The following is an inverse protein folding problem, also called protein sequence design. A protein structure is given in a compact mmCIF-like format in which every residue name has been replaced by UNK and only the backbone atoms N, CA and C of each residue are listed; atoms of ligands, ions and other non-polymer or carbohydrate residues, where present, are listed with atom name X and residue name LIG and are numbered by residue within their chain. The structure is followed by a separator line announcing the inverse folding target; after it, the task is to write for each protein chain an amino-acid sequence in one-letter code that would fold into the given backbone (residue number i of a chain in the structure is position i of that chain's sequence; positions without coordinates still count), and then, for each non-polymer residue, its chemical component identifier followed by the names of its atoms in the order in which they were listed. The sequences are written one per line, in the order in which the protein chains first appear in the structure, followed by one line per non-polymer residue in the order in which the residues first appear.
data_IF_693177671469
#
_entry.id   IF_693177671469
#
_cell.length_a   1.000
_cell.length_b   1.000
_cell.length_c   1.000
_cell.angle_alpha   90.00
_cell.angle_beta   90.00
_cell.angle_gamma   90.00
#
_symmetry.space_group_name_H-M   'P 1'
#
loop_
_entity.id
_entity.type
_entity.pdbx_description
1 polymer ?
#
# COMPACT_ATOMS: atom_id res chain seq x y z
N UNK A 1 -23.55 -11.26 -5.60
CA UNK A 1 -23.06 -9.36 -5.17
C UNK A 1 -21.44 -9.06 -5.25
N UNK A 2 -20.77 -8.12 -5.79
CA UNK A 2 -19.22 -7.66 -5.74
C UNK A 2 -19.72 -7.26 -4.56
N UNK A 3 -17.98 -7.27 -4.07
CA UNK A 3 -18.11 -5.93 -2.56
C UNK A 3 -19.11 -5.98 -1.27
N UNK A 4 -19.18 -7.57 -1.01
CA UNK A 4 -19.58 -7.56 0.58
C UNK A 4 -18.40 -7.43 1.60
N UNK A 5 -17.10 -7.46 0.96
CA UNK A 5 -16.37 -7.54 2.64
C UNK A 5 -15.50 -8.68 2.90
N UNK A 6 -15.43 -8.91 3.77
CA UNK A 6 -14.66 -10.01 4.62
C UNK A 6 -15.92 -10.41 5.71
N UNK A 7 -16.09 -11.79 5.46
CA UNK A 7 -16.78 -12.40 6.32
C UNK A 7 -16.67 -12.15 8.01
N UNK A 8 -17.56 -11.81 8.79
CA UNK A 8 -17.05 -11.79 10.23
C UNK A 8 -16.99 -13.23 11.21
N UNK A 9 -17.38 -13.88 10.76
CA UNK A 9 -16.84 -15.38 10.52
C UNK A 9 -15.91 -15.73 9.41
N UNK A 10 -14.19 -15.70 10.81
CA UNK A 10 -13.31 -16.52 10.31
C UNK A 10 -12.54 -17.76 10.77
N UNK A 11 -12.93 -18.42 10.01
CA UNK A 11 -12.23 -20.24 10.80
C UNK A 11 -10.55 -20.41 11.13
N UNK A 12 -9.79 -19.19 11.03
CA UNK A 12 -8.68 -18.96 11.26
C UNK A 12 -8.50 -19.45 12.72
N UNK A 13 -6.95 -20.18 13.05
CA UNK A 13 -6.90 -20.46 14.69
C UNK A 13 -6.93 -19.34 15.28
N UNK A 14 -6.09 -18.09 15.34
CA UNK A 14 -6.32 -16.73 15.92
C UNK A 14 -7.19 -15.27 14.85
N UNK A 15 -8.27 -15.43 15.10
CA UNK A 15 -9.12 -14.78 14.19
C UNK A 15 -8.84 -12.94 14.03
N UNK A 16 -8.16 -12.12 13.22
CA UNK A 16 -8.03 -10.87 13.57
C UNK A 16 -6.81 -10.52 13.83
N UNK A 17 -5.60 -11.57 14.36
CA UNK A 17 -4.24 -11.67 14.32
C UNK A 17 -3.81 -11.20 12.58
N UNK A 18 -2.46 -10.45 12.74
CA UNK A 18 -1.17 -10.53 11.89
C UNK A 18 -1.30 -11.90 10.84
N UNK A 19 -1.22 -12.79 11.13
CA UNK A 19 -0.61 -14.00 10.57
C UNK A 19 -2.64 -14.29 9.53
N UNK A 20 -3.07 -14.48 10.42
CA UNK A 20 -4.33 -14.09 10.18
C UNK A 20 -5.09 -13.43 8.92
N UNK A 21 -4.57 -12.31 9.16
CA UNK A 21 -4.64 -11.07 8.32
C UNK A 21 -4.24 -11.36 6.99
N UNK A 22 -2.77 -11.73 7.21
CA UNK A 22 -1.60 -12.09 5.94
C UNK A 22 -2.00 -13.26 5.56
N UNK A 23 -2.66 -14.50 6.03
CA UNK A 23 -3.18 -15.51 4.92
C UNK A 23 -4.23 -15.61 4.24
N UNK A 24 -4.95 -14.24 4.86
CA UNK A 24 -6.42 -13.56 3.47
C UNK A 24 -6.25 -13.21 2.72
N UNK A 25 -4.98 -11.98 2.77
CA UNK A 25 -4.50 -11.15 1.98
C UNK A 25 -3.74 -12.24 0.83
N UNK A 26 -3.34 -13.08 1.24
CA UNK A 26 -2.44 -13.85 0.56
C UNK A 26 -3.48 -14.81 -0.45
N UNK A 27 -4.32 -15.97 0.37
CA UNK A 27 -5.71 -16.29 -0.08
C UNK A 27 -6.64 -15.33 -1.38
N UNK A 28 -6.36 -14.25 -0.71
CA UNK A 28 -7.44 -13.50 -2.28
C UNK A 28 -6.61 -13.29 -3.39
N UNK A 29 -5.00 -12.90 -3.01
CA UNK A 29 -4.18 -12.29 -4.28
C UNK A 29 -4.21 -13.63 -5.13
N UNK A 30 -4.07 -14.70 -4.06
CA UNK A 30 -4.09 -16.28 -5.53
C UNK A 30 -5.15 -16.39 -6.37
N UNK A 31 -6.23 -15.97 -5.77
CA UNK A 31 -7.84 -16.52 -5.95
C UNK A 31 -8.05 -15.02 -7.71
N UNK A 32 -7.51 -13.86 -7.09
CA UNK A 32 -7.25 -12.48 -8.05
C UNK A 32 -6.43 -12.94 -9.20
N UNK A 33 -5.12 -13.62 -9.17
CA UNK A 33 -4.50 -13.88 -9.87
C UNK A 33 -4.70 -15.31 -10.96
N UNK A 34 -5.61 -16.16 -9.94
CA UNK A 34 -6.16 -16.70 -11.13
C UNK A 34 -7.62 -16.08 -11.83
N UNK A 35 -8.18 -15.60 -11.28
CA UNK A 35 -9.74 -15.09 -11.87
C UNK A 35 -9.07 -14.11 -13.17
N UNK A 36 -8.06 -13.37 -12.82
CA UNK A 36 -7.65 -12.29 -13.81
C UNK A 36 -6.35 -13.40 -15.00
N UNK A 37 -5.67 -14.16 -14.65
CA UNK A 37 -5.13 -14.89 -15.56
C UNK A 37 -3.71 -13.61 -16.07
N UNK A 38 -3.45 -13.49 -17.37
CA UNK A 38 -2.33 -12.48 -18.41
C UNK A 38 -2.56 -11.31 -17.50
N UNK A 39 -3.85 -11.16 -17.03
CA UNK A 39 -4.37 -9.24 -16.62
C UNK A 39 -3.47 -9.05 -15.52
N UNK A 40 -3.44 -9.86 -14.27
CA UNK A 40 -2.57 -9.73 -12.96
C UNK A 40 -1.73 -9.25 -13.73
N UNK A 41 -0.68 -9.79 -14.33
CA UNK A 41 1.00 -9.35 -14.22
C UNK A 41 0.50 -7.72 -15.30
N UNK A 42 -0.03 -7.60 -16.55
CA UNK A 42 0.19 -6.76 -17.07
C UNK A 42 -0.60 -5.28 -16.60
N UNK A 43 -1.38 -5.61 -15.57
CA UNK A 43 -1.73 -4.38 -14.41
C UNK A 43 -0.69 -4.61 -13.26
N UNK A 44 0.13 -4.90 -13.21
CA UNK A 44 1.01 -4.99 -12.47
C UNK A 44 0.80 -5.47 -10.78
N UNK A 45 -0.15 -6.26 -10.85
CA UNK A 45 -0.97 -6.30 -9.19
C UNK A 45 -0.04 -7.33 -8.10
N UNK A 46 1.23 -8.06 -9.38
CA UNK A 46 2.46 -8.48 -8.47
C UNK A 46 2.88 -7.80 -7.75
N UNK A 47 3.19 -6.59 -8.48
CA UNK A 47 4.05 -5.08 -7.98
C UNK A 47 3.18 -3.99 -7.08
N UNK A 48 2.45 -4.52 -6.02
CA UNK A 48 1.83 -4.18 -5.08
C UNK A 48 1.93 -4.91 -3.52
N UNK A 49 1.79 -4.05 -2.39
CA UNK A 49 1.26 -4.67 -1.19
C UNK A 49 2.60 -5.28 -0.29
N UNK A 50 2.40 -6.37 0.13
CA UNK A 50 3.39 -6.46 1.42
C UNK A 50 4.91 -7.00 0.31
N UNK A 51 4.43 -7.71 -0.60
CA UNK A 51 5.26 -8.39 -1.80
C UNK A 51 6.48 -7.00 -2.12
N UNK A 52 6.51 -5.81 -2.61
CA UNK A 52 6.92 -4.79 -2.99
C UNK A 52 7.65 -4.38 -1.60
N UNK A 53 6.65 -3.89 -0.99
CA UNK A 53 7.26 -3.85 0.90
C UNK A 53 8.32 -4.64 0.94
N UNK A 54 8.84 -5.99 1.28
CA UNK A 54 9.69 -6.60 1.38
C UNK A 54 11.37 -6.61 0.36
N UNK A 55 11.17 -5.24 -0.54
CA UNK A 55 12.11 -4.99 -1.88
C UNK A 55 12.86 -3.88 -1.13
N UNK A 56 12.10 -3.15 -0.12
CA UNK A 56 12.85 -2.15 0.67
C UNK A 56 12.90 -2.59 2.45
N UNK A 57 14.34 -2.52 2.75
CA UNK A 57 14.79 -2.35 4.15
C UNK A 57 14.04 -1.70 4.81
N UNK A 58 13.82 -1.79 6.34
CA UNK A 58 13.00 -1.64 7.30
C UNK A 58 13.50 0.30 7.45
N UNK A 59 14.58 0.25 7.12
CA UNK A 59 15.51 1.90 7.38
C UNK A 59 14.80 2.92 6.23
N UNK A 60 14.84 2.19 4.92
CA UNK A 60 14.60 2.83 3.75
C UNK A 60 13.10 2.87 4.05
N UNK A 61 11.72 2.13 4.61
CA UNK A 61 10.66 2.22 4.36
C UNK A 61 10.46 3.48 5.62
N UNK A 62 11.22 3.41 7.25
CA UNK A 62 10.80 4.42 7.45
C UNK A 62 11.34 5.71 7.42
N UNK A 63 12.07 5.75 6.66
CA UNK A 63 12.54 7.44 6.04
C UNK A 63 11.90 7.53 5.02
N UNK A 64 11.33 6.80 4.12
CA UNK A 64 10.29 7.27 3.09
C UNK A 64 8.80 7.70 3.86
N UNK A 65 8.58 7.09 4.86
CA UNK A 65 7.22 7.49 6.05
C UNK A 65 7.26 8.77 5.68
N UNK A 66 8.48 8.81 7.20
CA UNK A 66 8.55 10.17 7.25
C UNK A 66 8.55 11.56 6.63
N UNK A 67 9.55 11.27 5.36
CA UNK A 67 9.92 12.10 4.38
C UNK A 67 8.52 12.90 3.69
N UNK A 68 7.42 11.49 3.83
CA UNK A 68 6.03 12.18 3.00
C UNK A 68 5.33 12.67 3.79
N UNK A 69 5.52 12.17 5.19
CA UNK A 69 4.82 13.18 6.27
C UNK A 69 5.28 14.66 6.46
N UNK A 70 6.77 14.82 6.32
CA UNK A 70 7.19 16.11 6.22
C UNK A 70 6.67 17.19 5.38
N UNK A 71 6.63 16.29 4.20
CA UNK A 71 6.48 16.84 2.74
C UNK A 71 4.53 16.37 2.15
N UNK A 72 3.45 16.95 2.99
CA UNK A 72 2.34 16.33 2.34
C UNK A 72 2.09 17.09 0.79
N UNK A 73 1.52 16.42 0.07
CA UNK A 73 0.87 16.86 -1.37
C UNK A 73 -0.18 18.09 -0.88
N UNK A 74 -0.89 17.94 -0.17
CA UNK A 74 -2.01 19.05 0.49
C UNK A 74 -1.73 20.04 0.88
N UNK A 75 0.05 20.15 1.05
CA UNK A 75 0.60 21.86 0.90
C UNK A 75 1.47 22.31 -0.26
N UNK A 76 0.94 21.47 -1.43
CA UNK A 76 1.50 21.99 -2.36
C UNK A 76 2.61 21.41 -2.43
N UNK A 77 3.59 20.79 -1.56
CA UNK A 77 5.03 20.27 -1.32
C UNK A 77 5.16 18.84 -1.97
N UNK A 78 6.16 18.43 -2.39
CA UNK A 78 6.38 17.49 -3.75
C UNK A 78 7.64 17.06 -2.75
N UNK A 79 7.18 15.63 -2.20
CA UNK A 79 8.19 14.46 -1.49
C UNK A 79 8.76 13.92 -2.72
N UNK A 80 8.40 14.05 -3.89
CA UNK A 80 9.20 12.78 -4.59
C UNK A 80 10.82 13.76 -4.84
N UNK A 81 11.34 14.53 -5.30
CA UNK A 81 12.61 15.48 -5.46
C UNK A 81 13.30 15.24 -4.55
N UNK A 82 13.06 15.64 -2.38
CA UNK A 82 13.57 14.95 -1.44
C UNK A 82 14.38 13.44 -1.68
N UNK A 83 12.77 12.40 -2.06
CA UNK A 83 12.96 11.26 -2.10
C UNK A 83 14.50 10.57 -2.68
N UNK A 84 14.32 11.00 -4.22
CA UNK A 84 15.22 11.31 -4.97
C UNK A 84 16.70 11.38 -4.26
N UNK A 85 16.97 12.37 -3.77
CA UNK A 85 18.10 12.76 -2.92
C UNK A 85 18.34 11.57 -1.62
N UNK A 86 17.60 11.17 -0.76
CA UNK A 86 18.27 10.39 -0.25
C UNK A 86 18.22 8.97 -0.34
N UNK A 87 17.15 8.80 -1.45
CA UNK A 87 17.23 7.27 -1.47
C UNK A 87 17.66 6.82 -3.35
N UNK A 88 18.89 7.26 -3.28
CA UNK A 88 19.98 7.26 -4.45
C UNK A 88 20.09 5.99 -5.42
N UNK A 89 19.61 4.98 -4.66
CA UNK A 89 19.82 3.34 -5.16
C UNK A 89 18.42 3.32 -5.97
N UNK A 90 16.95 3.75 -5.42
CA UNK A 90 15.89 3.61 -6.17
C UNK A 90 16.14 4.70 -7.65
N UNK A 91 15.68 4.13 -8.50
CA UNK A 91 14.93 5.13 -9.66
C UNK A 91 13.57 5.84 -9.24
N UNK A 92 13.22 6.70 -10.08
CA UNK A 92 12.05 7.31 -9.69
C UNK A 92 11.03 6.42 -9.93
N UNK A 93 10.69 5.81 -10.81
CA UNK A 93 9.82 4.52 -11.01
C UNK A 93 9.48 3.89 -9.67
N UNK A 94 10.78 3.24 -8.76
CA UNK A 94 10.69 2.49 -7.97
C UNK A 94 10.14 3.30 -6.67
N UNK A 95 10.44 4.64 -6.58
CA UNK A 95 9.79 5.49 -5.61
C UNK A 95 8.28 5.84 -5.67
N UNK A 96 8.15 6.59 -7.13
CA UNK A 96 6.48 6.38 -7.27
C UNK A 96 5.87 5.11 -7.10
N UNK A 97 6.04 3.84 -7.49
CA UNK A 97 5.83 2.79 -7.26
C UNK A 97 5.39 2.49 -5.77
N UNK A 98 6.60 2.41 -5.00
CA UNK A 98 6.38 2.43 -3.53
C UNK A 98 5.51 3.17 -2.89
N UNK A 99 5.31 4.56 -3.33
CA UNK A 99 4.43 5.76 -2.79
C UNK A 99 2.82 5.01 -3.08
N UNK A 100 2.50 4.71 -4.17
CA UNK A 100 0.96 4.30 -4.75
C UNK A 100 0.43 3.11 -4.17
N UNK A 101 1.83 1.78 -4.51
CA UNK A 101 1.39 0.25 -4.52
C UNK A 101 2.12 -0.09 -3.02
N UNK A 102 2.30 0.44 -1.70
CA UNK A 102 2.62 0.47 -0.34
C UNK A 102 2.16 1.68 0.63
N UNK A 103 2.96 2.32 0.35
CA UNK A 103 2.59 3.59 1.24
C UNK A 103 1.01 4.25 1.12
N UNK A 104 0.65 4.41 0.25
CA UNK A 104 -1.06 4.73 0.18
C UNK A 104 -2.06 3.77 0.65
N UNK A 105 -1.92 2.56 0.53
CA UNK A 105 -2.63 1.57 0.76
C UNK A 105 -2.70 1.15 2.30
N UNK A 106 -0.96 0.92 3.02
CA UNK A 106 -0.81 1.31 4.39
C UNK A 106 -2.07 2.00 5.05
N UNK A 107 -1.14 3.44 4.85
CA UNK A 107 -2.22 4.30 5.51
C UNK A 107 -3.39 4.84 5.50
N UNK A 108 -4.23 4.66 4.28
CA UNK A 108 -5.81 3.86 4.08
C UNK A 108 -6.24 2.95 5.09
N UNK A 109 -5.33 1.84 5.15
CA UNK A 109 -5.77 0.54 5.72
C UNK A 109 -5.83 1.08 7.40
N UNK A 110 -4.62 1.43 7.98
CA UNK A 110 -4.80 2.37 9.01
C UNK A 110 -5.73 3.28 9.76
N UNK A 111 -5.56 4.15 8.76
CA UNK A 111 -7.25 5.42 8.67
C UNK A 111 -8.41 4.34 9.49
N UNK A 112 -8.82 3.38 7.97
CA UNK A 112 -10.11 2.13 8.62
C UNK A 112 -9.78 1.57 9.86
N UNK A 113 -8.94 1.15 10.06
CA UNK A 113 -8.56 0.39 11.19
C UNK A 113 -9.30 1.56 12.37
N UNK A 114 -8.76 2.95 12.97
CA UNK A 114 -8.80 3.59 13.51
C UNK A 114 -10.26 4.39 13.75
N UNK A 115 -10.93 3.25 12.85
CA UNK A 115 -12.34 4.30 12.70
C UNK A 115 -12.70 6.05 12.27
N UNK A 116 -11.54 6.36 11.81
CA UNK A 116 -11.89 7.44 11.27
C UNK A 116 -12.81 7.39 10.22
N UNK A 117 -13.69 8.35 9.84
CA UNK A 117 -14.73 8.44 9.18
C UNK A 117 -14.55 9.23 7.72
N UNK A 118 -13.61 9.99 7.72
CA UNK A 118 -12.66 10.98 6.70
C UNK A 118 -11.75 10.63 6.09
N UNK A 119 -12.21 9.79 5.08
CA UNK A 119 -11.31 8.98 3.98
C UNK A 119 -11.40 9.78 2.84
N UNK A 120 -10.60 11.42 3.35
CA UNK A 120 -9.97 11.99 2.22
C UNK A 120 -8.84 11.83 1.78
N UNK A 121 -8.94 11.00 0.73
CA UNK A 121 -7.71 10.12 -0.37
C UNK A 121 -7.01 11.00 -1.11
N UNK A 122 -7.47 11.99 -1.37
CA UNK A 122 -7.70 13.17 -2.69
C UNK A 122 -6.52 14.20 -2.04
N UNK A 123 -5.36 13.82 -1.79
CA UNK A 123 -3.94 14.60 -2.01
C UNK A 123 -3.94 15.42 -3.45
N UNK A 124 -4.82 15.93 -3.79
CA UNK A 124 -5.38 16.53 -5.27
C UNK A 124 -4.13 17.44 -5.59
N UNK A 125 -3.18 17.20 -6.29
CA UNK A 125 -2.26 18.08 -7.20
C UNK A 125 -2.93 19.86 -7.48
N UNK A 126 -3.03 20.89 -6.44
CA UNK A 126 -3.52 22.02 -7.19
C UNK A 126 -1.98 22.31 -7.79
N UNK A 127 -2.58 22.03 -8.96
CA UNK A 127 -1.64 22.92 -10.53
C UNK A 127 -1.60 23.93 -10.54
#
# INVERSE_FOLDING_TARGET
AIGKGRSDFCPCVSPGSVECVKRHVNDKRIQLQFDLGPAFWRWKFDEMGEDVSKLWNLEEQKMFESLVEMNPISQGKSFLKPALEILPCHRKEFIVSYYFNVYVPRRISMKNRSGCKIIDTDDDEAG
#
